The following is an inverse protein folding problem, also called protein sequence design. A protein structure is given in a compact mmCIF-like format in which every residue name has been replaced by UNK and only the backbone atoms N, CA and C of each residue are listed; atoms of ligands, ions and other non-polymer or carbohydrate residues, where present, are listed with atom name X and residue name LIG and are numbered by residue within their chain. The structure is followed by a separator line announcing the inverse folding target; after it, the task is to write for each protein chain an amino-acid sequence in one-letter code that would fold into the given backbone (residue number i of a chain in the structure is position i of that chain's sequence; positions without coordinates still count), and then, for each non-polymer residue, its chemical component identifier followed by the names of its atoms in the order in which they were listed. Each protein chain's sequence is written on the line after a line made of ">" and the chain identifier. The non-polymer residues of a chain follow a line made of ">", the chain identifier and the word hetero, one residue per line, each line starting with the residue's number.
data_IF_656273997935
#
_entry.id   IF_656273997935
#
_cell.length_a   1.000
_cell.length_b   1.000
_cell.length_c   1.000
_cell.angle_alpha   90.00
_cell.angle_beta   90.00
_cell.angle_gamma   90.00
#
_symmetry.space_group_name_H-M   'P 1'
#
loop_
_entity.id
_entity.type
_entity.pdbx_description
1 polymer ?
#
# COMPACT_ATOMS: atom_id res chain seq x y z
N UNK A 1 -27.61 19.49 24.82
CA UNK A 1 -27.17 20.53 25.05
C UNK A 1 -27.36 21.45 24.62
N UNK A 2 -27.84 22.88 24.93
CA UNK A 2 -28.29 24.01 24.64
C UNK A 2 -26.79 24.50 24.15
N UNK A 3 -26.89 25.19 22.86
CA UNK A 3 -25.71 25.76 22.31
C UNK A 3 -24.90 26.89 23.07
N UNK A 4 -25.47 27.57 24.04
CA UNK A 4 -24.98 28.42 24.98
C UNK A 4 -23.89 28.34 25.85
N UNK A 5 -24.03 26.91 26.59
CA UNK A 5 -23.30 25.79 27.04
C UNK A 5 -22.36 25.11 26.38
N UNK A 6 -22.20 24.66 25.45
CA UNK A 6 -21.00 24.39 24.11
C UNK A 6 -20.41 24.66 24.06
N UNK A 7 -20.30 26.65 24.15
CA UNK A 7 -19.92 27.62 23.94
C UNK A 7 -19.00 27.94 25.06
N UNK A 8 -19.33 27.81 26.13
CA UNK A 8 -18.75 27.71 27.77
C UNK A 8 -18.09 26.82 28.10
N UNK A 9 -17.77 25.67 27.24
CA UNK A 9 -16.93 24.36 27.43
C UNK A 9 -15.78 24.42 26.40
N UNK A 10 -16.51 24.92 25.25
CA UNK A 10 -15.32 25.18 24.28
C UNK A 10 -14.24 26.41 24.54
N UNK A 11 -14.34 27.37 25.44
CA UNK A 11 -13.92 28.58 25.80
C UNK A 11 -13.14 27.95 27.20
N UNK A 12 -14.12 27.51 27.90
CA UNK A 12 -12.91 26.97 28.73
C UNK A 12 -11.73 25.80 28.56
N UNK A 13 -11.98 25.31 27.81
CA UNK A 13 -11.09 24.17 27.45
C UNK A 13 -10.05 24.75 26.30
N UNK A 14 -10.26 25.91 25.71
CA UNK A 14 -9.10 26.50 25.42
C UNK A 14 -8.52 27.84 26.26
N UNK A 15 -8.97 28.09 27.59
CA UNK A 15 -8.24 28.40 28.63
C UNK A 15 -7.66 27.78 29.01
N UNK A 16 -7.36 26.24 29.39
CA UNK A 16 -7.20 25.50 29.89
C UNK A 16 -5.55 24.84 29.27
N UNK A 17 -5.69 24.74 28.00
CA UNK A 17 -4.68 24.79 26.67
C UNK A 17 -3.73 25.78 27.02
N UNK A 18 -3.93 26.88 26.83
CA UNK A 18 -3.67 28.03 27.18
C UNK A 18 -2.58 27.84 28.77
N UNK A 19 -3.20 27.99 29.87
CA UNK A 19 -3.19 28.06 31.33
C UNK A 19 -1.49 26.48 31.14
N UNK A 20 -2.16 25.76 30.20
CA UNK A 20 -1.30 24.29 30.50
C UNK A 20 -0.15 23.61 28.88
N UNK A 21 0.46 24.42 28.45
CA UNK A 21 0.79 24.18 26.94
C UNK A 21 1.64 22.78 26.97
N UNK A 22 2.24 22.70 28.12
CA UNK A 22 3.21 21.48 28.14
C UNK A 22 2.30 20.40 28.99
N UNK A 23 1.21 20.12 29.36
CA UNK A 23 0.26 19.22 29.81
C UNK A 23 -0.15 18.24 28.66
N UNK A 24 0.10 16.74 29.09
CA UNK A 24 -0.20 15.86 28.15
C UNK A 24 -1.75 15.98 28.33
N UNK A 25 -2.68 15.37 26.73
CA UNK A 25 -3.90 15.24 26.58
C UNK A 25 -4.81 14.43 27.34
N UNK A 26 -4.25 13.50 28.18
CA UNK A 26 -5.06 12.92 29.55
C UNK A 26 -5.52 14.23 30.43
N UNK A 27 -4.14 14.58 31.07
CA UNK A 27 -3.93 15.90 31.78
C UNK A 27 -4.93 16.99 32.09
N UNK A 28 -4.59 17.61 30.81
CA UNK A 28 -6.04 18.37 29.97
C UNK A 28 -7.92 17.95 30.02
N UNK A 29 -7.72 16.86 29.83
CA UNK A 29 -9.31 16.33 29.74
C UNK A 29 -9.38 16.02 31.47
N UNK A 30 -8.48 15.00 32.14
CA UNK A 30 -8.58 15.20 33.68
C UNK A 30 -8.77 16.73 34.24
N UNK A 31 -8.47 18.00 34.17
CA UNK A 31 -9.03 19.16 34.66
C UNK A 31 -10.19 19.92 33.39
N UNK A 32 -9.93 19.43 32.14
CA UNK A 32 -11.82 19.86 31.88
C UNK A 32 -12.92 19.39 32.60
N UNK A 33 -12.89 18.06 32.82
CA UNK A 33 -13.47 17.15 33.31
C UNK A 33 -13.65 17.72 35.24
N UNK A 34 -13.30 18.34 36.46
CA UNK A 34 -13.24 19.12 37.26
C UNK A 34 -13.31 19.93 37.04
N UNK A 35 -13.23 20.79 36.31
CA UNK A 35 -13.79 22.70 35.92
C UNK A 35 -15.39 22.69 35.05
N UNK A 36 -15.82 20.95 35.00
CA UNK A 36 -16.94 21.03 33.88
C UNK A 36 -18.19 21.41 34.40
N UNK A 37 -18.40 21.20 35.68
CA UNK A 37 -19.38 21.72 36.44
C UNK A 37 -19.12 23.30 36.59
N UNK A 38 -18.20 24.08 36.96
CA UNK A 38 -17.84 25.73 36.67
C UNK A 38 -18.49 26.31 35.75
N UNK A 39 -17.76 25.52 34.35
CA UNK A 39 -18.62 25.69 33.13
C UNK A 39 -19.69 25.49 32.64
N UNK A 40 -20.39 24.87 33.18
CA UNK A 40 -21.79 24.49 33.25
C UNK A 40 -22.90 25.19 33.92
N UNK A 41 -22.56 25.48 35.01
CA UNK A 41 -22.89 26.44 36.39
C UNK A 41 -22.96 27.92 35.91
N UNK A 42 -22.05 28.56 34.69
CA UNK A 42 -21.77 29.70 34.71
C UNK A 42 -23.27 30.25 33.58
N UNK A 43 -23.36 31.60 33.23
CA UNK A 43 -24.94 32.02 32.88
C UNK A 43 -24.22 31.70 30.56
N UNK A 44 -25.62 31.41 30.58
CA UNK A 44 -25.71 30.92 29.13
C UNK A 44 -24.85 31.96 28.22
N UNK A 45 -23.65 31.79 27.15
CA UNK A 45 -23.39 32.75 26.28
C UNK A 45 -24.65 32.90 25.19
N UNK A 46 -24.70 34.43 25.00
CA UNK A 46 -25.50 35.05 24.12
C UNK A 46 -25.26 34.24 23.18
N UNK A 47 -26.24 33.82 22.25
CA UNK A 47 -26.30 32.58 20.71
C UNK A 47 -26.84 33.87 19.72
N UNK A 48 -26.70 34.57 18.98
CA UNK A 48 -27.49 35.68 18.17
C UNK A 48 -27.87 34.17 17.13
N UNK A 49 -29.66 34.01 16.87
CA UNK A 49 -30.08 33.20 16.34
C UNK A 49 -30.68 33.89 14.92
N UNK A 50 -29.34 33.89 13.81
CA UNK A 50 -29.36 34.20 12.72
C UNK A 50 -30.76 33.40 11.80
N UNK A 51 -31.65 34.05 11.84
CA UNK A 51 -32.96 33.49 10.70
C UNK A 51 -32.53 34.09 9.24
N UNK A 52 -32.78 32.60 8.52
CA UNK A 52 -32.49 33.35 7.00
C UNK A 52 -33.77 33.90 6.76
N UNK A 53 -33.57 34.73 6.26
CA UNK A 53 -35.02 35.88 5.29
C UNK A 53 -35.52 35.08 4.29
N UNK A 54 -36.26 34.22 4.01
CA UNK A 54 -36.91 34.12 2.75
C UNK A 54 -38.01 34.72 2.95
N UNK A 55 -37.83 35.17 1.31
CA UNK A 55 -38.46 36.23 0.56
C UNK A 55 -40.30 35.67 0.57
N UNK A 56 -41.26 36.49 1.16
CA UNK A 56 -42.33 36.32 1.05
C UNK A 56 -42.84 37.01 -0.24
N UNK A 57 -43.61 36.65 -0.92
CA UNK A 57 -44.07 37.85 -2.50
C UNK A 57 -45.24 38.16 -1.56
N UNK A 58 -45.61 39.32 -2.50
CA UNK A 58 -47.49 39.93 -2.65
C UNK A 58 -46.29 41.89 -2.86
N UNK A 59 -47.41 42.77 -3.89
CA UNK A 59 -46.59 43.09 -4.75
C UNK A 59 -47.03 44.32 -4.19
N UNK A 60 -46.23 45.51 -4.73
CA UNK A 60 -46.37 47.34 -4.05
C UNK A 60 -46.45 47.57 -5.46
N UNK A 61 -47.45 48.21 -6.07
CA UNK A 61 -47.88 49.00 -7.44
C UNK A 61 -46.41 50.20 -7.67
N UNK A 62 -46.24 50.43 -8.76
CA UNK A 62 -45.47 51.95 -9.41
C UNK A 62 -45.98 52.46 -10.87
N UNK A 63 -46.19 52.69 -11.04
CA UNK A 63 -46.46 53.68 -12.37
C UNK A 63 -45.71 53.94 -13.06
N UNK A 64 -46.01 53.98 -14.60
CA UNK A 64 -45.21 53.88 -16.24
C UNK A 64 -44.36 55.49 -16.21
N UNK A 65 -43.70 55.53 -16.87
CA UNK A 65 -43.17 56.53 -17.99
C UNK A 65 -42.15 57.05 -18.46
N UNK A 66 -42.14 56.92 -19.55
CA UNK A 66 -40.72 57.01 -20.87
C UNK A 66 -39.03 57.40 -20.21
N UNK A 67 -38.06 56.10 -21.38
CA UNK A 67 -37.69 56.79 -22.18
C UNK A 67 -36.30 57.80 -22.39
N UNK A 68 -35.32 56.92 -22.30
CA UNK A 68 -34.08 57.43 -23.11
C UNK A 68 -33.30 56.50 -23.47
N UNK A 69 -33.09 56.37 -25.39
CA UNK A 69 -31.83 56.03 -25.73
C UNK A 69 -31.10 55.03 -25.44
N UNK A 70 -30.98 53.87 -26.53
CA UNK A 70 -30.11 53.29 -26.76
C UNK A 70 -28.82 53.37 -26.90
N UNK A 71 -27.70 52.65 -26.62
CA UNK A 71 -26.27 53.06 -27.04
C UNK A 71 -25.71 51.34 -27.28
N UNK A 72 -24.64 50.89 -28.35
CA UNK A 72 -24.55 49.62 -28.80
C UNK A 72 -23.21 49.21 -28.44
N UNK A 73 -23.29 47.67 -27.91
CA UNK A 73 -22.55 46.89 -27.92
C UNK A 73 -21.11 47.31 -27.12
N UNK A 74 -20.35 46.07 -26.80
CA UNK A 74 -20.33 44.57 -26.90
C UNK A 74 -20.52 43.65 -26.14
N UNK A 75 -21.30 42.63 -26.25
CA UNK A 75 -21.22 41.62 -25.44
C UNK A 75 -20.23 40.86 -25.06
N UNK A 76 -19.58 41.44 -23.38
CA UNK A 76 -18.51 40.75 -23.18
C UNK A 76 -19.64 39.26 -22.60
N UNK A 77 -18.70 38.19 -23.36
CA UNK A 77 -19.71 36.52 -22.51
C UNK A 77 -18.75 36.51 -21.56
N UNK A 78 -19.86 36.94 -20.65
CA UNK A 78 -19.71 36.56 -18.75
C UNK A 78 -19.89 35.06 -19.13
N UNK A 79 -18.41 34.45 -19.15
CA UNK A 79 -18.58 33.09 -18.75
C UNK A 79 -19.20 32.69 -17.23
N UNK A 80 -20.27 32.20 -16.67
CA UNK A 80 -20.30 31.87 -15.41
C UNK A 80 -19.35 30.94 -15.13
N UNK A 81 -18.83 31.96 -14.34
CA UNK A 81 -17.38 30.96 -13.03
C UNK A 81 -18.34 30.22 -12.35
N UNK A 82 -18.35 28.78 -12.30
CA UNK A 82 -18.33 27.91 -11.74
C UNK A 82 -17.87 27.82 -10.44
N UNK A 83 -18.67 28.72 -9.52
CA UNK A 83 -18.26 28.44 -7.95
C UNK A 83 -17.24 27.49 -7.36
N UNK A 84 -16.50 28.12 -7.83
CA UNK A 84 -14.29 27.16 -7.25
C UNK A 84 -14.78 26.92 -5.57
N UNK A 85 -14.90 25.24 -5.43
CA UNK A 85 -15.18 25.17 -3.67
C UNK A 85 -14.09 26.15 -3.24
N UNK A 86 -14.50 26.73 -2.62
CA UNK A 86 -13.31 27.46 -1.16
C UNK A 86 -13.63 26.48 0.09
N UNK A 87 -12.07 25.72 0.23
CA UNK A 87 -11.27 25.13 0.57
C UNK A 87 -11.20 25.89 1.96
N UNK A 88 -11.86 25.09 3.46
CA UNK A 88 -11.12 25.51 4.64
C UNK A 88 -9.98 25.83 4.54
N UNK A 89 -9.31 26.46 5.31
CA UNK A 89 -7.64 26.81 6.00
C UNK A 89 -7.14 25.51 6.46
N UNK A 90 -7.73 24.55 7.49
CA UNK A 90 -7.94 23.52 7.96
C UNK A 90 -6.89 22.25 6.52
N UNK A 91 -8.48 21.96 5.51
CA UNK A 91 -7.88 21.40 4.88
C UNK A 91 -6.94 21.33 3.49
N UNK A 92 -6.57 23.11 3.30
CA UNK A 92 -5.06 23.41 3.01
C UNK A 92 -3.78 22.66 3.60
N UNK A 93 -3.98 23.19 4.91
CA UNK A 93 -3.02 22.77 5.77
C UNK A 93 -2.70 20.98 5.54
N UNK A 94 -3.57 20.05 6.06
CA UNK A 94 -3.69 18.98 5.52
C UNK A 94 -3.06 18.34 4.25
N UNK A 95 -4.17 19.03 3.49
CA UNK A 95 -3.41 18.97 1.93
C UNK A 95 -2.20 19.08 1.95
N UNK A 96 -1.58 19.96 2.45
CA UNK A 96 -0.32 20.78 2.35
C UNK A 96 0.66 19.46 2.84
N UNK A 97 0.72 19.38 4.46
CA UNK A 97 1.19 18.04 5.06
C UNK A 97 1.67 16.91 4.55
N UNK A 98 0.54 15.97 3.62
CA UNK A 98 -0.04 15.21 3.49
C UNK A 98 0.85 15.36 1.89
N UNK A 99 0.84 16.46 1.14
CA UNK A 99 1.89 16.77 0.23
C UNK A 99 3.13 16.41 0.25
N UNK A 100 3.99 17.42 1.22
CA UNK A 100 4.98 16.85 1.35
C UNK A 100 5.55 15.68 2.28
N UNK A 101 4.88 15.02 2.94
CA UNK A 101 4.74 13.25 3.15
C UNK A 101 5.48 12.37 1.60
N UNK A 102 4.42 12.39 1.15
CA UNK A 102 4.34 11.83 -0.14
C UNK A 102 5.36 12.23 -1.16
N UNK A 103 6.00 13.67 -1.30
CA UNK A 103 6.78 13.92 -1.92
C UNK A 103 8.30 13.57 -1.54
N UNK A 104 8.40 13.71 -0.15
CA UNK A 104 9.39 12.91 0.88
C UNK A 104 10.18 11.59 0.51
N UNK A 105 8.86 10.77 0.49
CA UNK A 105 8.45 9.28 0.39
C UNK A 105 9.08 9.30 -1.33
N UNK A 106 8.44 10.32 -2.28
CA UNK A 106 8.37 9.94 -3.91
C UNK A 106 10.28 10.46 -3.74
N UNK A 107 10.95 11.20 -3.47
CA UNK A 107 12.34 11.65 -3.48
C UNK A 107 13.20 11.17 -2.73
N UNK A 108 12.91 10.67 -1.76
CA UNK A 108 13.69 9.52 -1.19
C UNK A 108 13.73 8.15 -2.18
N UNK A 109 12.39 7.96 -2.47
CA UNK A 109 12.86 6.70 -3.24
C UNK A 109 13.51 6.54 -4.72
N UNK A 110 13.12 7.61 -5.73
CA UNK A 110 12.91 7.66 -6.74
C UNK A 110 14.25 8.52 -6.99
N UNK A 111 14.58 9.56 -6.39
CA UNK A 111 15.86 10.43 -6.27
C UNK A 111 17.17 9.40 -6.40
N UNK A 112 17.16 8.37 -5.83
CA UNK A 112 18.50 7.61 -6.48
C UNK A 112 18.45 7.01 -7.52
N UNK A 113 17.75 7.14 -8.59
CA UNK A 113 17.81 6.44 -9.92
C UNK A 113 17.93 7.64 -10.92
N UNK A 114 18.59 7.44 -11.94
CA UNK A 114 19.03 7.66 -13.01
C UNK A 114 17.89 8.07 -14.16
N UNK A 115 17.45 9.84 -14.04
CA UNK A 115 16.55 10.05 -14.80
C UNK A 115 15.67 10.91 -13.90
N UNK A 116 15.87 10.78 -12.60
CA UNK A 116 14.57 11.46 -11.58
C UNK A 116 15.49 13.05 -11.66
N UNK A 117 14.80 13.65 -11.70
CA UNK A 117 14.80 15.45 -11.71
C UNK A 117 13.56 16.15 -11.21
N UNK A 118 13.67 16.85 -10.08
CA UNK A 118 12.69 17.67 -9.56
C UNK A 118 13.04 18.91 -10.11
N UNK A 119 11.76 19.63 -10.16
CA UNK A 119 12.17 20.97 -10.88
C UNK A 119 11.99 22.00 -9.41
N UNK A 120 12.36 23.29 -10.01
CA UNK A 120 12.50 23.93 -8.89
C UNK A 120 11.33 24.77 -8.16
N UNK A 121 10.28 24.34 -9.34
CA UNK A 121 8.95 24.91 -8.69
C UNK A 121 7.91 23.85 -7.50
N UNK A 122 9.01 22.54 -7.17
CA UNK A 122 7.92 21.70 -6.26
C UNK A 122 6.86 21.18 -7.17
N UNK A 123 6.36 21.55 -7.91
CA UNK A 123 4.92 20.70 -8.67
C UNK A 123 5.31 19.85 -9.54
N UNK A 124 6.64 19.82 -10.36
CA UNK A 124 6.63 18.61 -11.57
C UNK A 124 8.16 18.25 -11.50
N UNK A 125 7.92 16.55 -11.07
CA UNK A 125 9.11 15.87 -11.04
C UNK A 125 8.99 14.92 -12.41
N UNK A 126 10.50 15.15 -12.97
CA UNK A 126 10.80 13.94 -14.50
C UNK A 126 11.01 12.81 -13.48
N UNK A 127 10.18 11.51 -14.05
CA UNK A 127 10.11 10.17 -13.41
C UNK A 127 10.92 9.47 -14.25
N UNK A 128 11.66 8.46 -14.02
CA UNK A 128 12.41 7.44 -15.38
C UNK A 128 11.08 6.50 -15.65
N UNK A 129 10.67 6.24 -16.75
CA UNK A 129 9.51 5.42 -17.06
C UNK A 129 9.71 3.98 -17.40
N UNK A 130 9.97 2.65 -17.02
CA UNK A 130 10.38 1.65 -17.54
C UNK A 130 8.88 0.84 -16.84
N UNK A 131 8.15 0.85 -18.13
CA UNK A 131 7.35 -0.48 -17.92
C UNK A 131 7.39 -1.85 -17.68
N UNK A 132 6.81 -2.87 -17.65
CA UNK A 132 7.17 -4.38 -17.29
C UNK A 132 7.20 -5.24 -18.17
N UNK A 133 6.12 -4.72 -19.41
CA UNK A 133 6.03 -5.40 -20.71
C UNK A 133 6.00 -4.53 -21.63
N UNK A 134 7.57 -3.87 -21.56
CA UNK A 134 7.50 -3.06 -23.00
C UNK A 134 7.17 -4.00 -24.61
N UNK A 135 6.92 -4.81 -24.84
CA UNK A 135 6.55 -5.17 -25.66
C UNK A 135 4.77 -5.14 -26.29
N UNK A 136 4.31 -5.19 -24.88
CA UNK A 136 2.53 -5.06 -25.04
C UNK A 136 2.35 -3.17 -25.01
N UNK A 137 3.06 -2.38 -25.23
CA UNK A 137 3.11 -0.79 -25.09
C UNK A 137 3.03 -0.54 -26.62
N UNK A 138 2.05 0.46 -27.03
CA UNK A 138 1.92 1.23 -28.08
C UNK A 138 3.55 1.92 -28.67
N UNK A 139 4.31 2.11 -29.69
CA UNK A 139 4.92 2.02 -30.62
C UNK A 139 5.85 3.79 -29.63
N UNK A 140 4.96 4.50 -29.73
CA UNK A 140 4.66 5.99 -29.27
C UNK A 140 5.08 5.76 -27.86
N UNK A 141 4.95 4.97 -27.08
CA UNK A 141 5.38 4.48 -25.83
C UNK A 141 6.32 3.61 -25.14
N UNK A 142 6.75 3.10 -26.17
CA UNK A 142 7.77 1.69 -25.95
C UNK A 142 9.43 2.61 -26.33
N UNK A 143 9.54 4.18 -26.65
CA UNK A 143 10.86 4.76 -26.40
C UNK A 143 10.54 5.95 -25.65
N UNK A 144 9.62 5.64 -24.68
CA UNK A 144 9.90 6.68 -23.86
C UNK A 144 10.31 6.62 -22.65
N UNK A 145 11.49 7.33 -22.09
CA UNK A 145 12.54 6.85 -20.83
C UNK A 145 12.10 7.67 -19.54
N UNK A 146 11.29 8.18 -19.76
CA UNK A 146 10.68 9.55 -18.52
C UNK A 146 9.82 10.13 -18.71
N UNK A 147 8.40 10.42 -17.98
CA UNK A 147 7.38 10.69 -17.35
C UNK A 147 7.39 12.32 -17.05
N UNK A 148 6.83 13.59 -16.61
CA UNK A 148 6.55 14.07 -16.31
C UNK A 148 5.35 13.85 -15.07
N UNK A 149 5.42 14.08 -13.83
CA UNK A 149 4.27 13.89 -13.13
C UNK A 149 4.39 15.36 -12.01
N UNK A 150 2.93 15.88 -12.30
CA UNK A 150 2.89 16.99 -11.89
C UNK A 150 1.53 16.90 -10.85
N UNK A 151 2.38 17.42 -9.25
CA UNK A 151 2.03 17.22 -8.08
C UNK A 151 1.00 18.67 -7.87
N UNK A 152 -0.19 19.08 -7.82
CA UNK A 152 -0.62 20.09 -7.20
C UNK A 152 -0.39 20.58 -5.91
N UNK A 153 -0.23 21.67 -5.55
CA UNK A 153 -0.15 22.31 -4.16
C UNK A 153 -1.14 21.70 -3.60
N UNK A 154 -2.69 22.25 -3.91
CA UNK A 154 -3.65 21.12 -3.45
C UNK A 154 -3.53 20.10 -3.58
N UNK A 155 -2.56 19.05 -3.14
CA UNK A 155 -2.65 17.47 -3.43
C UNK A 155 -3.73 16.95 -2.62
N UNK A 156 -4.42 15.78 -2.72
CA UNK A 156 -5.60 15.28 -2.26
C UNK A 156 -6.85 16.21 -2.23
N UNK A 157 -6.65 17.54 -2.91
CA UNK A 157 -8.16 18.27 -3.15
C UNK A 157 -8.34 18.43 -4.55
N UNK A 158 -7.01 18.71 -5.73
CA UNK A 158 -6.32 18.24 -6.68
C UNK A 158 -6.07 17.07 -7.21
N UNK A 159 -6.12 16.54 -7.76
CA UNK A 159 -5.61 15.03 -8.35
C UNK A 159 -4.13 15.46 -9.43
N UNK A 160 -3.22 14.34 -8.65
CA UNK A 160 -2.18 14.51 -9.32
C UNK A 160 -2.36 14.41 -10.93
N UNK A 161 -1.79 14.72 -11.90
CA UNK A 161 -1.49 14.31 -13.16
C UNK A 161 0.23 13.74 -14.04
N UNK A 162 -0.06 13.29 -14.73
CA UNK A 162 1.23 12.74 -15.60
C UNK A 162 1.33 13.40 -16.89
N UNK A 163 2.22 13.59 -17.71
CA UNK A 163 2.34 14.37 -18.83
C UNK A 163 3.44 13.77 -19.35
N UNK A 164 3.40 13.17 -20.80
CA UNK A 164 4.07 12.46 -21.55
C UNK A 164 5.06 13.22 -22.46
N UNK A 165 6.55 13.03 -22.52
CA UNK A 165 7.24 13.86 -23.16
C UNK A 165 7.04 13.83 -24.63
N UNK A 166 6.94 14.66 -25.58
CA UNK A 166 6.70 14.81 -27.13
C UNK A 166 5.97 14.12 -27.66
N UNK A 167 5.02 13.29 -27.22
CA UNK A 167 4.33 12.64 -28.00
C UNK A 167 2.61 13.08 -28.26
N UNK A 168 2.01 13.97 -29.03
CA UNK A 168 0.97 14.02 -29.04
C UNK A 168 -0.50 13.17 -29.39
N UNK A 169 0.40 11.40 -29.15
CA UNK A 169 -0.39 10.40 -29.87
C UNK A 169 -1.75 10.06 -29.09
N UNK A 170 -2.80 9.52 -29.48
CA UNK A 170 -3.73 9.04 -28.99
C UNK A 170 -3.30 8.22 -27.50
N UNK A 171 -2.35 7.00 -27.37
CA UNK A 171 -1.90 6.24 -26.46
C UNK A 171 -1.74 6.97 -25.45
N UNK A 172 -0.89 7.97 -25.76
CA UNK A 172 -0.34 9.01 -24.68
C UNK A 172 -1.28 9.71 -23.93
N UNK A 173 -2.29 10.17 -24.07
CA UNK A 173 -3.57 10.80 -23.82
C UNK A 173 -4.46 9.55 -23.14
N UNK A 174 -4.25 8.67 -23.61
CA UNK A 174 -4.90 7.42 -22.83
C UNK A 174 -4.62 7.52 -21.56
N UNK A 175 -3.55 6.94 -21.58
CA UNK A 175 -2.63 6.87 -20.17
C UNK A 175 -2.53 7.90 -19.41
N UNK A 176 -2.49 9.13 -19.64
CA UNK A 176 -3.10 10.15 -19.01
C UNK A 176 -4.01 10.71 -18.16
N UNK A 177 -5.60 9.81 -18.93
CA UNK A 177 -6.84 10.04 -19.04
C UNK A 177 -6.85 8.90 -17.99
N UNK A 178 -6.55 7.73 -18.20
CA UNK A 178 -6.28 6.48 -17.49
C UNK A 178 -5.80 6.78 -16.04
N UNK A 179 -4.76 7.52 -15.93
CA UNK A 179 -3.57 7.97 -14.48
C UNK A 179 -4.92 9.01 -14.05
N UNK A 180 -5.51 10.14 -14.31
CA UNK A 180 -6.16 10.75 -14.14
C UNK A 180 -8.12 10.19 -13.21
N UNK A 181 -8.14 9.38 -14.01
CA UNK A 181 -9.57 8.15 -13.65
C UNK A 181 -8.81 7.49 -12.37
N UNK A 182 -7.69 6.56 -12.38
CA UNK A 182 -7.63 5.81 -11.16
C UNK A 182 -7.54 7.15 -10.07
N UNK A 183 -6.61 7.79 -10.35
CA UNK A 183 -6.35 8.80 -8.94
C UNK A 183 -7.56 9.51 -8.35
N UNK A 184 -9.11 9.42 -9.01
CA UNK A 184 -9.96 10.12 -8.78
C UNK A 184 -10.30 8.89 -7.82
N UNK A 185 -10.82 7.66 -8.63
CA UNK A 185 -11.45 6.77 -8.37
C UNK A 185 -10.51 5.67 -6.60
N UNK A 186 -9.58 5.95 -6.74
CA UNK A 186 -8.69 5.41 -5.76
C UNK A 186 -7.76 6.52 -4.58
N UNK A 187 -8.55 7.54 -4.11
CA UNK A 187 -7.91 9.06 -3.90
C UNK A 187 -7.40 8.47 -1.98
N UNK A 188 -7.55 7.67 -1.34
CA UNK A 188 -7.37 6.64 -0.33
C UNK A 188 -5.30 6.55 -0.77
N UNK A 189 -4.56 6.55 -1.78
CA UNK A 189 -3.52 5.57 -1.74
C UNK A 189 -2.13 6.38 -2.32
N UNK A 190 -1.22 6.44 -1.62
CA UNK A 190 -0.20 7.21 -2.05
C UNK A 190 0.71 7.92 -3.44
N UNK A 191 1.57 8.75 -3.50
CA UNK A 191 1.45 8.86 -4.97
C UNK A 191 2.71 7.84 -5.45
N UNK A 192 3.16 7.35 -4.61
CA UNK A 192 4.21 6.00 -5.13
C UNK A 192 3.28 4.97 -5.54
N UNK A 193 2.07 3.95 -5.15
CA UNK A 193 1.34 3.61 -5.26
C UNK A 193 0.47 3.90 -6.59
N UNK A 194 0.48 5.01 -7.38
CA UNK A 194 -0.10 5.09 -8.62
C UNK A 194 1.03 5.25 -9.26
N UNK A 195 2.10 5.23 -9.06
CA UNK A 195 3.80 5.07 -9.68
C UNK A 195 3.67 3.87 -10.68
N UNK A 196 3.66 3.04 -9.32
CA UNK A 196 3.69 1.39 -9.70
C UNK A 196 2.92 1.20 -10.21
N UNK A 197 1.63 1.37 -10.04
CA UNK A 197 0.82 0.61 -11.15
C UNK A 197 0.77 1.09 -11.80
N UNK A 198 1.14 2.06 -12.16
CA UNK A 198 1.22 2.42 -14.09
C UNK A 198 2.20 2.34 -14.74
N UNK A 199 3.66 1.67 -13.69
CA UNK A 199 4.49 0.76 -14.61
C UNK A 199 4.54 -0.37 -14.96
N UNK A 200 3.55 -0.97 -14.16
CA UNK A 200 2.90 -2.52 -13.92
C UNK A 200 1.88 -2.64 -15.05
N UNK A 201 0.50 -1.50 -15.07
CA UNK A 201 -0.34 -1.52 -16.50
C UNK A 201 -0.37 -0.41 -17.32
N UNK A 202 0.75 -0.06 -17.28
CA UNK A 202 1.10 1.13 -18.34
C UNK A 202 0.44 0.40 -19.96
N UNK A 203 0.58 -0.42 -19.86
CA UNK A 203 -0.50 -1.56 -21.46
C UNK A 203 -1.92 -1.25 -21.24
N UNK A 204 -2.01 -1.63 -20.10
CA UNK A 204 -3.66 -1.39 -20.08
C UNK A 204 -4.11 -0.34 -20.31
N UNK A 205 -3.69 0.80 -19.56
CA UNK A 205 -3.96 1.88 -19.58
C UNK A 205 -3.54 3.28 -20.75
N UNK A 206 -2.48 2.36 -21.46
CA UNK A 206 -2.26 2.81 -22.84
C UNK A 206 -3.51 3.36 -24.48
N UNK A 207 -3.87 1.80 -23.90
CA UNK A 207 -4.96 1.58 -24.96
C UNK A 207 -6.11 2.62 -24.83
N UNK A 208 -6.55 3.05 -25.69
CA UNK A 208 -7.54 3.93 -26.39
C UNK A 208 -8.77 3.84 -26.33
N UNK A 209 -9.61 3.92 -25.28
CA UNK A 209 -10.57 3.79 -24.83
C UNK A 209 -11.88 4.36 -25.79
N UNK A 210 -11.90 3.44 -27.02
CA UNK A 210 -12.90 4.36 -27.75
C UNK A 210 -14.44 4.68 -27.15
N UNK A 211 -14.37 5.76 -27.58
CA UNK A 211 -16.29 6.69 -26.93
C UNK A 211 -17.00 5.20 -27.84
N UNK A 212 -16.92 4.43 -27.65
CA UNK A 212 -17.62 3.67 -27.89
C UNK A 212 -19.78 4.67 -27.57
N UNK A 213 -20.87 4.21 -28.30
CA UNK A 213 -21.87 5.27 -27.84
C UNK A 213 -22.68 4.73 -26.17
N UNK A 214 -23.13 5.74 -25.32
CA UNK A 214 -23.35 5.35 -23.95
C UNK A 214 -23.63 3.97 -24.16
N UNK A 215 -24.53 3.10 -23.29
CA UNK A 215 -25.08 1.83 -23.04
C UNK A 215 -26.51 2.11 -22.32
N UNK A 216 -27.28 2.38 -24.03
CA UNK A 216 -28.70 2.38 -23.59
C UNK A 216 -28.73 0.50 -23.65
N UNK A 217 -29.14 -0.25 -22.70
CA UNK A 217 -29.17 -1.48 -23.19
C UNK A 217 -29.94 -2.09 -24.00
N UNK A 218 -29.32 -3.19 -24.57
CA UNK A 218 -29.87 -4.21 -25.00
C UNK A 218 -29.37 -5.65 -25.06
N UNK A 219 -29.62 -6.41 -24.35
CA UNK A 219 -29.39 -8.11 -24.10
C UNK A 219 -29.30 -8.78 -25.98
N UNK A 220 -28.47 -9.54 -26.31
CA UNK A 220 -27.76 -10.54 -26.88
C UNK A 220 -27.46 -11.55 -26.40
N UNK A 221 -27.59 -12.72 -25.77
CA UNK A 221 -28.12 -14.44 -26.52
C UNK A 221 -26.83 -14.64 -27.32
N UNK A 222 -26.34 -15.71 -25.90
CA UNK A 222 -25.32 -16.53 -26.27
C UNK A 222 -25.95 -17.78 -26.74
N UNK A 223 -25.50 -18.03 -28.20
CA UNK A 223 -26.35 -18.84 -29.40
C UNK A 223 -25.06 -19.80 -29.63
N UNK A 224 -25.08 -21.34 -29.41
CA UNK A 224 -23.91 -22.07 -30.10
C UNK A 224 -23.24 -22.56 -31.28
N UNK A 225 -22.59 -23.08 -31.81
CA UNK A 225 -22.13 -23.35 -32.63
C UNK A 225 -21.50 -24.75 -32.24
N UNK A 226 -22.33 -26.28 -32.81
CA UNK A 226 -22.02 -27.85 -32.88
C UNK A 226 -21.07 -27.32 -34.22
N UNK A 227 -20.64 -28.63 -34.42
CA UNK A 227 -20.02 -29.78 -33.76
C UNK A 227 -18.63 -30.28 -34.08
N UNK A 228 -17.75 -31.43 -34.11
CA UNK A 228 -18.08 -33.09 -34.11
C UNK A 228 -16.67 -33.74 -33.04
N UNK A 229 -17.42 -34.95 -32.29
CA UNK A 229 -15.94 -35.97 -32.27
C UNK A 229 -15.74 -36.11 -30.89
N UNK A 230 -16.44 -37.27 -29.92
CA UNK A 230 -16.24 -38.24 -29.99
C UNK A 230 -15.12 -38.50 -28.70
N UNK A 231 -14.88 -39.37 -27.71
CA UNK A 231 -15.21 -40.68 -27.27
C UNK A 231 -15.38 -40.70 -25.57
N UNK A 232 -15.63 -41.56 -24.95
CA UNK A 232 -17.07 -42.08 -24.20
C UNK A 232 -17.18 -41.96 -22.33
N UNK A 233 -18.00 -42.58 -22.58
CA UNK A 233 -18.75 -42.95 -20.76
C UNK A 233 -17.61 -43.90 -20.18
N UNK A 234 -17.21 -44.37 -19.21
CA UNK A 234 -18.72 -44.72 -18.04
C UNK A 234 -18.75 -44.23 -16.43
N UNK A 235 -19.77 -44.27 -15.55
CA UNK A 235 -19.88 -44.68 -14.51
C UNK A 235 -19.74 -43.48 -13.31
N UNK A 236 -20.91 -43.13 -13.01
CA UNK A 236 -21.73 -42.27 -11.14
C UNK A 236 -20.61 -43.30 -10.30
N UNK A 237 -20.13 -42.05 -9.01
CA UNK A 237 -21.14 -42.59 -8.30
C UNK A 237 -21.79 -41.47 -7.31
N UNK A 238 -22.67 -41.62 -6.21
CA UNK A 238 -23.54 -40.62 -4.98
C UNK A 238 -22.87 -40.34 -4.27
N UNK A 239 -22.87 -39.25 -4.02
CA UNK A 239 -24.02 -38.00 -3.42
C UNK A 239 -24.07 -38.08 -2.51
N UNK A 240 -24.58 -36.40 -2.18
CA UNK A 240 -25.38 -36.14 -0.74
C UNK A 240 -25.95 -34.93 -1.03
N UNK A 241 -27.45 -34.66 -0.06
CA UNK A 241 -28.52 -33.65 -0.56
C UNK A 241 -28.34 -32.51 -0.40
N UNK A 242 -29.03 -31.52 -0.73
CA UNK A 242 -29.37 -30.15 -0.57
C UNK A 242 -30.08 -30.39 0.71
N UNK A 243 -30.20 -29.04 1.48
CA UNK A 243 -31.02 -28.82 2.52
C UNK A 243 -30.94 -27.23 2.69
N UNK A 244 -32.04 -27.04 2.21
CA UNK A 244 -32.32 -25.11 2.45
C UNK A 244 -33.18 -24.93 4.09
N UNK A 245 -32.41 -23.85 4.66
CA UNK A 245 -32.79 -23.11 5.60
C UNK A 245 -32.39 -21.77 5.81
N UNK A 246 -33.38 -21.05 5.56
CA UNK A 246 -33.11 -19.66 5.59
C UNK A 246 -32.33 -18.84 6.93
N UNK A 247 -32.34 -17.70 6.99
CA UNK A 247 -31.87 -16.79 8.00
C UNK A 247 -30.23 -17.12 9.16
N UNK A 248 -29.35 -16.69 8.62
CA UNK A 248 -28.77 -16.62 9.98
C UNK A 248 -27.92 -15.60 9.06
N UNK A 249 -26.77 -14.63 10.05
CA UNK A 249 -25.55 -13.69 9.16
C UNK A 249 -24.40 -14.45 8.73
N UNK A 250 -23.78 -13.00 7.61
CA UNK A 250 -22.73 -13.29 7.07
C UNK A 250 -21.10 -13.49 8.06
N UNK A 251 -21.30 -14.13 9.02
CA UNK A 251 -20.25 -14.54 9.72
C UNK A 251 -19.37 -16.29 9.31
N UNK A 252 -18.16 -15.84 8.47
CA UNK A 252 -17.48 -16.78 7.85
C UNK A 252 -16.69 -17.01 9.05
N UNK A 253 -16.34 -17.86 10.24
CA UNK A 253 -15.54 -18.25 11.36
C UNK A 253 -15.13 -19.26 10.88
N UNK A 254 -13.57 -18.23 10.79
CA UNK A 254 -12.42 -20.08 10.11
C UNK A 254 -11.88 -20.67 11.41
N UNK A 255 -11.88 -21.65 11.82
CA UNK A 255 -11.89 -22.54 12.29
C UNK A 255 -10.11 -22.46 12.77
N UNK A 256 -9.63 -21.85 14.33
CA UNK A 256 -8.40 -21.55 14.56
C UNK A 256 -7.64 -23.05 14.68
N UNK A 257 -6.49 -23.19 13.85
CA UNK A 257 -5.49 -23.74 13.99
C UNK A 257 -5.44 -24.74 15.33
N UNK A 258 -5.15 -26.02 15.21
CA UNK A 258 -5.19 -27.21 16.36
C UNK A 258 -3.86 -26.46 17.45
N UNK A 259 -2.69 -26.11 16.38
CA UNK A 259 -1.61 -25.68 16.68
C UNK A 259 -1.84 -24.75 18.21
N UNK A 260 -3.14 -23.78 18.44
CA UNK A 260 -3.37 -22.73 19.17
C UNK A 260 -4.28 -23.28 20.42
N UNK A 261 -4.81 -24.77 20.45
CA UNK A 261 -5.18 -25.09 21.52
C UNK A 261 -3.67 -25.10 22.65
N UNK A 262 -3.29 -24.49 23.57
CA UNK A 262 -2.81 -24.67 24.34
C UNK A 262 -3.40 -25.26 25.77
N UNK A 263 -3.91 -26.50 25.11
CA UNK A 263 -4.36 -27.05 26.47
C UNK A 263 -3.93 -27.99 26.93
N UNK A 264 -2.31 -28.06 27.50
CA UNK A 264 -1.70 -28.39 28.51
C UNK A 264 -2.17 -29.03 29.28
N UNK A 265 -1.83 -30.47 29.69
CA UNK A 265 -2.82 -31.16 30.93
C UNK A 265 -2.52 -30.82 31.82
N UNK A 266 -3.57 -29.83 32.73
CA UNK A 266 -3.44 -29.96 34.36
C UNK A 266 -2.40 -29.90 35.36
N UNK A 267 -1.85 -28.74 36.09
CA UNK A 267 -1.57 -28.65 36.98
C UNK A 267 -1.79 -27.64 37.96
N UNK A 268 -2.65 -28.46 39.30
CA UNK A 268 -2.97 -27.23 40.41
C UNK A 268 -3.06 -25.67 40.51
N UNK A 269 -4.61 -25.35 40.77
CA UNK A 269 -4.84 -23.95 42.04
C UNK A 269 -4.09 -22.90 41.97
N UNK A 270 -5.18 -21.95 42.01
CA UNK A 270 -4.71 -20.66 42.19
C UNK A 270 -5.67 -19.32 41.41
N UNK A 271 -6.11 -18.39 42.44
CA UNK A 271 -7.65 -18.06 41.41
C UNK A 271 -7.01 -16.41 41.22
N UNK A 272 -6.43 -15.85 42.09
CA UNK A 272 -6.67 -14.40 41.53
C UNK A 272 -5.42 -13.55 42.24
N UNK A 273 -6.08 -12.65 41.73
CA UNK A 273 -4.65 -10.78 42.88
C UNK A 273 -3.83 -10.02 41.85
N UNK A 274 -4.59 -8.74 41.61
CA UNK A 274 -4.17 -7.61 40.93
C UNK A 274 -3.06 -6.80 41.89
N UNK A 275 -2.06 -6.57 41.39
CA UNK A 275 -0.88 -5.37 41.83
C UNK A 275 0.09 -5.22 40.76
N UNK A 276 0.87 -4.42 40.41
CA UNK A 276 0.68 -3.13 40.69
C UNK A 276 2.24 -3.26 42.08
N UNK A 277 3.38 -2.86 41.68
CA UNK A 277 4.56 -2.49 42.55
C UNK A 277 5.48 -1.91 41.57
N UNK A 278 5.67 -0.20 41.26
CA UNK A 278 6.92 0.25 40.77
C UNK A 278 7.96 0.37 41.94
N UNK A 279 9.13 -0.38 41.50
CA UNK A 279 10.35 -0.15 42.50
C UNK A 279 11.20 0.27 41.41
N UNK A 280 11.68 1.89 40.95
CA UNK A 280 12.52 2.19 40.86
C UNK A 280 13.94 1.70 41.75
N UNK A 281 15.04 1.31 41.77
CA UNK A 281 16.28 1.69 42.57
C UNK A 281 17.57 2.31 41.46
N UNK A 282 17.68 3.43 41.39
CA UNK A 282 19.11 4.51 41.17
C UNK A 282 19.78 4.09 42.37
N UNK A 283 21.29 3.14 41.75
CA UNK A 283 22.17 3.10 42.72
C UNK A 283 23.47 3.88 41.92
N UNK A 284 24.63 4.49 42.39
CA UNK A 284 25.39 5.29 41.44
C UNK A 284 27.21 5.37 42.30
N UNK A 285 27.90 4.44 41.43
CA UNK A 285 29.02 5.00 42.28
C UNK A 285 29.92 3.54 42.14
N UNK A 286 30.84 3.36 42.34
CA UNK A 286 32.13 3.85 41.57
C UNK A 286 33.23 3.00 41.50
N UNK A 287 33.78 3.07 39.85
CA UNK A 287 35.66 2.69 40.35
C UNK A 287 35.74 1.24 39.92
N UNK A 288 36.13 0.57 38.60
CA UNK A 288 36.93 -0.04 38.35
C UNK A 288 37.51 -0.66 37.14
N UNK A 289 38.85 -0.32 36.67
CA UNK A 289 39.17 -0.83 35.31
C UNK A 289 39.23 -1.97 35.05
N UNK A 290 38.60 -2.16 33.48
CA UNK A 290 38.70 -3.63 33.20
C UNK A 290 38.95 -3.27 31.55
N UNK A 291 39.45 -3.52 30.75
CA UNK A 291 40.11 -3.57 29.87
C UNK A 291 39.42 -4.87 28.92
N UNK A 292 38.12 -4.55 28.01
CA UNK A 292 37.72 -5.86 26.95
C UNK A 292 36.68 -5.31 26.20
N UNK A 293 36.90 -5.56 24.91
CA UNK A 293 36.61 -4.96 23.83
C UNK A 293 35.40 -5.69 23.36
N UNK A 294 34.13 -5.62 23.58
CA UNK A 294 32.75 -6.43 23.39
C UNK A 294 32.11 -5.97 21.81
N UNK A 295 32.20 -6.60 21.11
CA UNK A 295 31.25 -6.70 19.94
C UNK A 295 29.71 -6.81 20.51
N UNK A 296 29.18 -5.97 20.02
CA UNK A 296 27.78 -6.43 19.72
C UNK A 296 27.52 -7.52 19.44
N UNK A 297 26.86 -8.48 20.43
CA UNK A 297 26.62 -9.72 19.70
C UNK A 297 25.47 -9.83 19.21
N UNK A 298 25.41 -9.75 17.51
CA UNK A 298 23.92 -9.84 17.04
C UNK A 298 22.91 -10.69 17.46
N UNK A 299 22.26 -11.28 18.57
CA UNK A 299 20.84 -11.93 18.26
C UNK A 299 20.39 -12.31 17.29
N UNK A 300 20.85 -14.00 16.62
CA UNK A 300 20.52 -14.39 15.90
C UNK A 300 18.98 -14.56 15.41
N UNK A 301 18.78 -14.26 14.34
CA UNK A 301 17.30 -14.46 13.44
C UNK A 301 16.64 -15.12 13.81
N UNK A 302 15.44 -15.74 14.22
CA UNK A 302 14.71 -17.09 14.00
C UNK A 302 14.95 -17.71 12.87
N UNK A 303 15.68 -18.45 13.07
CA UNK A 303 16.36 -19.56 11.78
C UNK A 303 15.08 -20.21 11.82
N UNK A 304 14.00 -20.56 10.68
CA UNK A 304 13.45 -21.77 10.36
C UNK A 304 13.88 -22.72 10.80
N UNK A 305 12.99 -23.63 11.40
CA UNK A 305 13.74 -25.01 12.35
C UNK A 305 13.96 -25.95 11.29
N UNK A 306 14.65 -25.95 10.38
CA UNK A 306 15.44 -27.15 9.54
C UNK A 306 16.89 -27.21 9.65
N UNK A 307 17.66 -27.96 10.45
CA UNK A 307 18.96 -28.10 10.78
C UNK A 307 20.04 -27.89 9.53
N UNK A 308 21.08 -27.17 10.02
CA UNK A 308 22.05 -26.23 9.27
C UNK A 308 23.14 -27.48 8.63
N UNK A 309 22.39 -28.79 7.81
CA UNK A 309 22.93 -29.59 7.02
C UNK A 309 23.10 -29.45 5.83
N UNK A 310 24.01 -29.66 4.97
CA UNK A 310 24.52 -29.33 3.46
C UNK A 310 25.09 -28.42 3.32
N UNK A 311 25.56 -27.50 2.14
CA UNK A 311 26.73 -26.63 1.69
C UNK A 311 26.14 -25.20 1.33
N UNK A 312 26.71 -24.22 2.54
CA UNK A 312 25.79 -23.25 2.69
C UNK A 312 26.07 -22.19 1.44
N UNK A 313 24.61 -22.02 0.70
CA UNK A 313 25.15 -20.93 -0.11
C UNK A 313 25.12 -19.47 0.58
N UNK A 314 26.42 -18.52 -0.16
CA UNK A 314 25.91 -17.00 0.44
C UNK A 314 26.79 -16.34 -0.10
N UNK A 315 26.13 -14.73 -0.19
CA UNK A 315 26.77 -13.76 -1.29
C UNK A 315 27.22 -13.05 -0.39
N UNK A 316 28.50 -12.98 -0.30
CA UNK A 316 29.59 -12.27 0.73
C UNK A 316 29.32 -10.54 0.86
N UNK A 317 29.13 -10.15 -0.73
CA UNK A 317 29.32 -9.05 -0.92
C UNK A 317 28.29 -8.76 -2.24
N UNK A 318 26.77 -8.98 -1.65
CA UNK A 318 25.81 -8.50 -1.95
C UNK A 318 25.05 -7.54 -1.55
N UNK A 319 25.08 -6.37 -1.92
CA UNK A 319 24.10 -5.43 -1.52
C UNK A 319 23.28 -4.89 -2.20
N UNK A 320 21.88 -5.41 -0.99
CA UNK A 320 20.29 -4.96 -1.57
C UNK A 320 19.95 -3.29 -1.49
N UNK A 321 19.54 -2.68 -2.83
CA UNK A 321 19.04 -1.56 -2.84
C UNK A 321 17.43 -1.42 -3.34
N UNK A 322 16.78 -0.91 -3.03
CA UNK A 322 15.43 -0.78 -2.97
C UNK A 322 14.43 -2.02 -2.98
N UNK A 323 15.29 -3.33 -2.22
CA UNK A 323 14.34 -3.91 -1.56
C UNK A 323 14.94 -4.81 -0.81
N UNK A 324 14.09 -5.01 0.34
CA UNK A 324 14.53 -5.44 1.72
C UNK A 324 14.64 -6.91 2.17
N UNK A 325 14.09 -7.13 1.30
CA UNK A 325 14.19 -9.28 0.76
C UNK A 325 14.53 -9.50 -0.30
N UNK A 326 15.32 -10.94 -0.33
CA UNK A 326 15.22 -11.57 -1.82
C UNK A 326 15.32 -12.96 -1.70
N UNK A 327 14.71 -13.54 -2.43
CA UNK A 327 14.39 -15.01 -2.51
C UNK A 327 15.27 -15.49 -3.83
N UNK A 328 15.89 -16.77 -3.67
CA UNK A 328 16.17 -17.28 -5.19
C UNK A 328 15.29 -18.41 -5.20
N UNK A 329 14.37 -18.11 -6.19
CA UNK A 329 13.45 -18.45 -6.79
C UNK A 329 13.81 -19.95 -7.81
N UNK A 330 14.51 -20.04 -8.29
CA UNK A 330 15.56 -20.97 -9.16
C UNK A 330 17.07 -21.09 -9.14
N UNK A 331 17.76 -21.98 -9.11
CA UNK A 331 19.13 -22.29 -8.89
C UNK A 331 19.33 -23.35 -9.96
N UNK A 332 20.61 -22.92 -10.58
CA UNK A 332 21.42 -23.86 -11.79
C UNK A 332 22.86 -24.05 -11.30
N UNK A 333 23.20 -25.05 -11.46
CA UNK A 333 24.62 -25.58 -10.45
C UNK A 333 25.13 -26.25 -11.56
N UNK A 334 26.80 -26.39 -11.54
CA UNK A 334 27.42 -27.56 -12.05
C UNK A 334 28.08 -28.00 -10.88
N UNK A 335 27.53 -29.31 -10.82
CA UNK A 335 28.12 -30.77 -9.97
C UNK A 335 29.11 -31.43 -10.69
N UNK A 336 30.07 -31.59 -9.78
CA UNK A 336 31.29 -33.24 -10.17
C UNK A 336 30.52 -34.62 -9.51
N UNK A 337 30.61 -35.42 -10.39
CA UNK A 337 30.05 -36.64 -9.84
C UNK A 337 31.20 -37.29 -9.27
N UNK A 338 31.06 -37.54 -7.70
CA UNK A 338 32.16 -38.48 -7.45
C UNK A 338 32.68 -39.64 -7.55
N UNK A 339 32.42 -40.44 -8.54
CA UNK A 339 33.28 -41.49 -9.08
C UNK A 339 34.08 -41.64 -9.92
N UNK A 340 33.47 -40.79 -11.18
CA UNK A 340 34.23 -40.18 -12.18
C UNK A 340 34.59 -39.27 -12.77
N UNK A 341 34.40 -37.91 -11.52
CA UNK A 341 34.56 -36.61 -11.66
C UNK A 341 34.58 -35.93 -12.84
N UNK A 342 33.08 -36.59 -13.25
CA UNK A 342 32.62 -35.81 -14.68
C UNK A 342 31.79 -34.83 -14.28
N UNK A 343 31.30 -33.82 -14.99
CA UNK A 343 30.70 -32.46 -14.16
C UNK A 343 29.50 -32.48 -15.48
N UNK A 344 28.45 -32.82 -14.29
CA UNK A 344 27.25 -32.29 -14.54
C UNK A 344 26.25 -31.31 -14.22
N UNK A 345 25.36 -30.55 -15.31
CA UNK A 345 24.48 -28.94 -15.20
C UNK A 345 23.53 -29.29 -14.39
N UNK A 346 22.75 -28.91 -13.40
CA UNK A 346 21.66 -29.44 -12.88
C UNK A 346 20.95 -28.31 -13.01
N UNK A 347 19.85 -28.24 -13.62
CA UNK A 347 18.83 -26.71 -14.38
C UNK A 347 18.03 -27.10 -13.22
N UNK A 348 17.61 -25.85 -12.71
CA UNK A 348 16.44 -24.55 -12.44
C UNK A 348 15.81 -25.61 -10.91
N UNK A 349 16.95 -25.88 -10.24
CA UNK A 349 16.31 -26.21 -8.78
C UNK A 349 15.83 -25.58 -8.55
N UNK A 350 14.43 -25.63 -6.87
CA UNK A 350 13.19 -25.46 -6.60
C UNK A 350 13.66 -25.48 -5.40
N UNK A 351 13.04 -24.22 -4.46
CA UNK A 351 13.08 -24.40 -3.35
C UNK A 351 12.70 -26.14 -2.10
N UNK A 352 12.91 -26.63 -1.31
CA UNK A 352 12.67 -27.61 -1.00
C UNK A 352 12.17 -27.00 0.28
N UNK A 353 11.11 -26.42 0.75
CA UNK A 353 10.54 -26.19 1.96
C UNK A 353 10.40 -27.48 2.85
N UNK A 354 10.41 -28.20 2.84
CA UNK A 354 10.27 -29.52 3.91
C UNK A 354 11.78 -30.29 3.94
N UNK A 355 13.10 -29.97 3.45
CA UNK A 355 14.21 -30.57 3.29
C UNK A 355 14.20 -32.11 3.33
N UNK A 356 13.09 -32.94 2.75
CA UNK A 356 13.14 -34.13 2.95
C UNK A 356 13.28 -34.52 1.62
N UNK A 357 14.39 -35.90 1.45
CA UNK A 357 14.79 -36.77 0.22
C UNK A 357 13.57 -36.18 -0.83
N UNK A 358 12.38 -36.12 -0.86
CA UNK A 358 11.27 -36.53 -1.48
C UNK A 358 11.59 -35.11 -2.36
N UNK A 359 12.06 -33.88 -2.21
CA UNK A 359 12.30 -32.90 -2.94
C UNK A 359 13.35 -32.93 -3.37
N UNK A 360 14.41 -33.46 -3.40
CA UNK A 360 15.63 -33.62 -3.95
C UNK A 360 15.46 -34.03 -5.71
N UNK A 361 16.40 -33.61 -6.71
CA UNK A 361 16.61 -34.43 -8.19
C UNK A 361 17.53 -35.04 -8.08
N UNK A 362 17.17 -36.21 -8.22
CA UNK A 362 17.32 -37.29 -8.87
C UNK A 362 18.15 -37.01 -10.13
N UNK A 363 19.72 -37.44 -10.83
CA UNK A 363 20.02 -37.11 -12.07
C UNK A 363 21.45 -38.44 -12.07
N UNK A 364 21.27 -38.80 -13.19
CA UNK A 364 22.24 -40.19 -13.72
C UNK A 364 23.60 -39.58 -14.37
N UNK A 365 24.48 -39.90 -13.83
CA UNK A 365 25.86 -40.03 -14.28
C UNK A 365 26.01 -40.45 -15.65
N UNK A 366 25.82 -39.61 -16.62
CA UNK A 366 26.27 -40.19 -18.40
C UNK A 366 27.67 -41.08 -18.62
N UNK A 367 28.58 -40.60 -17.51
CA UNK A 367 29.69 -41.75 -17.72
C UNK A 367 29.67 -42.80 -17.36
N UNK A 368 29.26 -43.40 -15.60
CA UNK A 368 29.69 -44.16 -14.95
C UNK A 368 28.34 -44.60 -14.13
N UNK A 369 26.56 -44.32 -14.90
CA UNK A 369 25.84 -44.50 -14.27
C UNK A 369 25.16 -44.40 -13.12
N UNK A 370 25.89 -43.40 -12.18
CA UNK A 370 25.95 -43.39 -11.09
C UNK A 370 24.98 -42.44 -10.47
N UNK A 371 24.05 -42.54 -9.57
CA UNK A 371 22.74 -41.68 -9.13
C UNK A 371 23.28 -40.81 -8.56
N UNK A 372 22.75 -39.40 -8.47
CA UNK A 372 23.47 -38.24 -7.58
C UNK A 372 21.91 -37.53 -7.39
N UNK A 373 21.60 -36.98 -6.30
CA UNK A 373 20.69 -36.37 -5.85
C UNK A 373 21.34 -35.14 -5.39
N UNK A 374 19.94 -34.02 -6.00
CA UNK A 374 20.54 -32.60 -6.07
C UNK A 374 19.43 -31.92 -4.94
N UNK A 375 19.36 -31.46 -3.90
CA UNK A 375 18.26 -30.51 -3.21
C UNK A 375 19.43 -29.25 -2.82
N UNK A 376 18.02 -28.12 -3.26
CA UNK A 376 18.36 -26.49 -2.84
C UNK A 376 16.96 -26.15 -1.69
N UNK A 377 17.59 -25.80 -0.54
CA UNK A 377 16.56 -25.11 0.48
C UNK A 377 17.21 -23.70 0.44
N UNK A 378 16.04 -23.03 -0.14
CA UNK A 378 16.37 -21.35 -0.19
C UNK A 378 15.87 -20.43 1.18
N UNK A 379 16.82 -19.92 1.81
CA UNK A 379 16.37 -19.09 2.35
C UNK A 379 16.27 -17.48 2.05
N UNK A 380 15.78 -16.62 2.91
CA UNK A 380 15.04 -15.27 2.54
C UNK A 380 16.58 -14.13 2.84
N UNK A 381 16.97 -14.08 2.05
CA UNK A 381 18.61 -12.93 1.41
C UNK A 381 17.85 -11.48 2.31
N UNK A 382 18.28 -11.09 3.43
CA UNK A 382 18.35 -9.46 4.02
C UNK A 382 19.51 -8.96 4.10
N UNK A 383 19.60 -7.73 4.17
CA UNK A 383 20.81 -6.99 4.27
C UNK A 383 22.06 -7.35 5.68
N UNK A 384 21.18 -7.65 6.54
CA UNK A 384 22.10 -8.47 7.76
C UNK A 384 22.08 -9.93 7.61
N UNK A 385 21.52 -10.79 6.49
CA UNK A 385 22.05 -11.71 6.57
C UNK A 385 21.96 -12.41 4.71
N UNK A 386 23.14 -12.73 4.41
CA UNK A 386 23.62 -12.78 2.78
C UNK A 386 23.61 -14.18 2.56
N UNK A 387 23.10 -14.30 3.85
CA UNK A 387 22.54 -16.00 3.37
C UNK A 387 21.50 -16.42 2.59
N UNK A 388 22.05 -17.49 0.85
CA UNK A 388 20.82 -17.81 0.06
C UNK A 388 20.61 -18.95 0.41
N UNK A 389 20.49 -19.67 1.57
CA UNK A 389 20.09 -21.26 1.87
C UNK A 389 21.34 -22.58 2.21
N UNK A 390 20.46 -23.38 1.65
CA UNK A 390 21.83 -24.63 1.64
C UNK A 390 21.63 -25.80 0.62
N UNK A 391 22.53 -26.10 -0.17
CA UNK A 391 22.56 -27.37 -0.96
C UNK A 391 23.19 -28.56 -0.07
N UNK A 392 21.71 -29.53 -0.85
CA UNK A 392 21.83 -31.07 0.34
C UNK A 392 22.46 -31.77 -1.21
N UNK A 393 23.69 -32.54 -1.47
CA UNK A 393 24.36 -33.11 -2.11
C UNK A 393 24.64 -35.05 -1.54
N UNK A 394 23.64 -35.58 -2.79
CA UNK A 394 24.50 -36.72 -2.59
C UNK A 394 24.91 -37.57 -3.95
N UNK A 395 26.11 -38.71 -3.88
CA UNK A 395 26.69 -38.66 -4.86
C UNK A 395 27.37 -38.20 -5.74
N UNK A 396 27.80 -37.02 -5.17
CA UNK A 396 28.50 -35.50 -6.19
C UNK A 396 28.48 -34.55 -4.91
N UNK A 397 29.53 -33.69 -5.59
CA UNK A 397 30.11 -32.47 -5.04
C UNK A 397 30.05 -31.19 -5.59
N UNK A 398 29.99 -29.61 -5.48
CA UNK A 398 30.38 -28.70 -6.38
C UNK A 398 31.47 -28.42 -6.87
#
# INVERSE_FOLDING_TARGET
>A
MPRGFQLNVERGFDQIILESPNATLLGIFNRLDKQLETLLSGEKADTVKIIRNAPSSEPHEQTRLETKRSELQPVANARRSEPTPSFTSEQKSQAEKRRQADIRQLVARLGRLPGFVQSSDDVSFTIPFQPTKKTALPEALRNQKSIRLVVPQLYNLHTPRIEVNGNNDPAARALEQAFQERVKSETGLNLLAHINFLTQHAHTMSTPKEAGPLPEGQSKSVEAVRAELVVPVPTQVSGVPVSENSDKPHIQVIPRPPEWNNDGPKGTDGPDGWSSDDSYSYDSGDETEGESSDKPEQQPAPTSGLAERGIMLSFPNLELYGCELLELVSLSITVKCERCKDLLDVQRLRNNIKGDVTGMRDEICKKCANNLAVGFRADLIHQNSLRAGYLDLDGCTV
#
